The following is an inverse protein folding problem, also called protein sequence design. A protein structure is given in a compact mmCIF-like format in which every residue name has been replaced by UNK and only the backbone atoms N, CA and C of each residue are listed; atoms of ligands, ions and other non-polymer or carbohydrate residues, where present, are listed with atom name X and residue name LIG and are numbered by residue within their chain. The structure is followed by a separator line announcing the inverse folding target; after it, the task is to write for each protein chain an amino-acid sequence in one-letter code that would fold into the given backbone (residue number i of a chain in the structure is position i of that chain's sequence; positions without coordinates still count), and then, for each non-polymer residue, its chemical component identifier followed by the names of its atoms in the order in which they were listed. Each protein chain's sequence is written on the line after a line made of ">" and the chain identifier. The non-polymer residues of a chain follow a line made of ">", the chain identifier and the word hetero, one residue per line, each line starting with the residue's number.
data_IF_882375895303
#
_entry.id   IF_882375895303
#
_cell.length_a   1.000
_cell.length_b   1.000
_cell.length_c   1.000
_cell.angle_alpha   90.00
_cell.angle_beta   90.00
_cell.angle_gamma   90.00
#
_symmetry.space_group_name_H-M   'P 1'
#
loop_
_entity.id
_entity.type
_entity.pdbx_description
1 polymer ?
#
# COMPACT_ATOMS: atom_id res chain seq x y z
N UNK A 1 12.03 30.04 -1.21
CA UNK A 1 10.45 30.37 -1.83
C UNK A 1 10.49 30.35 -3.34
N UNK A 2 11.01 29.44 -4.23
CA UNK A 2 10.80 29.22 -5.38
C UNK A 2 11.12 27.53 -5.90
N UNK A 3 10.24 26.89 -4.68
CA UNK A 3 9.59 25.95 -4.82
C UNK A 3 8.81 25.63 -5.89
N UNK A 4 8.23 24.84 -7.03
CA UNK A 4 7.48 24.66 -7.47
C UNK A 4 6.41 24.92 -8.26
N UNK A 5 7.04 26.06 -9.14
CA UNK A 5 6.18 26.37 -10.32
C UNK A 5 6.49 24.79 -11.23
N UNK A 6 7.29 24.12 -11.26
CA UNK A 6 7.28 22.79 -12.20
C UNK A 6 6.89 21.76 -11.21
N UNK A 7 6.73 21.84 -10.04
CA UNK A 7 5.60 20.35 -9.52
C UNK A 7 4.45 21.16 -9.48
N UNK A 8 4.08 22.80 -9.20
CA UNK A 8 2.43 23.12 -9.31
C UNK A 8 2.28 22.77 -10.91
N UNK A 9 2.63 22.85 -11.96
CA UNK A 9 2.31 22.73 -13.36
C UNK A 9 1.79 21.31 -13.50
N UNK A 10 2.59 20.04 -12.83
CA UNK A 10 2.75 18.54 -12.83
C UNK A 10 1.63 18.52 -12.08
N UNK A 11 0.91 19.12 -10.95
CA UNK A 11 0.28 18.55 -9.78
C UNK A 11 -0.77 17.99 -10.61
N UNK A 12 -2.08 18.63 -11.44
CA UNK A 12 -3.12 18.31 -12.01
C UNK A 12 -2.98 17.24 -13.23
N UNK A 13 -1.25 16.70 -13.40
CA UNK A 13 -1.79 15.93 -14.15
C UNK A 13 -0.91 14.47 -14.04
N UNK A 14 -0.35 14.44 -12.60
CA UNK A 14 0.13 13.48 -12.12
C UNK A 14 -0.38 11.59 -12.05
N UNK A 15 -1.73 12.21 -11.89
CA UNK A 15 -2.30 11.04 -12.23
C UNK A 15 -2.28 9.96 -13.27
N UNK A 16 -2.41 11.20 -14.28
CA UNK A 16 -2.28 11.51 -15.96
C UNK A 16 -1.13 10.54 -16.58
N UNK A 17 0.09 11.11 -15.69
CA UNK A 17 1.45 10.83 -16.62
C UNK A 17 1.71 9.37 -15.54
N UNK A 18 1.34 9.20 -14.21
CA UNK A 18 1.23 7.67 -13.32
C UNK A 18 0.72 6.80 -14.39
N UNK A 19 -0.73 7.17 -14.88
CA UNK A 19 -1.33 5.95 -15.90
C UNK A 19 -0.95 6.15 -16.51
N UNK A 20 -0.44 6.88 -17.48
CA UNK A 20 0.57 6.68 -19.09
C UNK A 20 1.82 5.45 -18.80
N UNK A 21 2.47 5.55 -17.92
CA UNK A 21 3.57 5.21 -17.31
C UNK A 21 3.30 3.81 -17.00
N UNK A 22 2.29 3.89 -16.00
CA UNK A 22 1.78 1.88 -15.83
C UNK A 22 1.44 1.12 -17.12
N UNK A 23 0.36 1.91 -17.60
CA UNK A 23 -0.07 1.28 -19.32
C UNK A 23 1.17 0.86 -20.08
N UNK A 24 2.26 1.53 -20.37
CA UNK A 24 3.27 0.98 -20.88
C UNK A 24 4.35 -0.12 -20.47
N UNK A 25 4.37 -0.14 -19.05
CA UNK A 25 5.05 -0.35 -17.95
C UNK A 25 5.37 -2.20 -18.59
N UNK A 26 4.45 -2.67 -18.85
CA UNK A 26 4.93 -3.97 -19.22
C UNK A 26 5.46 -4.59 -20.13
N UNK A 27 5.46 -3.30 -21.66
CA UNK A 27 6.00 -3.95 -22.21
C UNK A 27 7.89 -3.79 -22.00
N UNK A 28 8.35 -3.03 -20.66
CA UNK A 28 9.77 -2.89 -20.54
C UNK A 28 9.86 -4.34 -19.69
N UNK A 29 9.07 -4.94 -19.10
CA UNK A 29 9.25 -5.89 -18.04
C UNK A 29 8.89 -7.41 -19.22
N UNK A 30 10.01 -8.45 -18.76
CA UNK A 30 9.81 -9.50 -19.34
C UNK A 30 9.22 -10.51 -18.81
N UNK A 31 9.23 -10.79 -17.06
CA UNK A 31 8.46 -11.23 -16.04
C UNK A 31 7.18 -10.57 -15.80
N UNK A 32 5.95 -10.85 -16.26
CA UNK A 32 4.95 -9.98 -16.18
C UNK A 32 4.23 -10.16 -14.47
N UNK A 33 4.66 -11.39 -14.17
CA UNK A 33 4.33 -11.38 -12.61
C UNK A 33 4.80 -10.68 -11.27
N UNK A 34 5.89 -10.48 -11.78
CA UNK A 34 6.93 -9.42 -10.73
C UNK A 34 6.36 -8.19 -11.34
N UNK A 35 5.82 -7.54 -12.27
CA UNK A 35 5.10 -6.21 -12.69
C UNK A 35 3.86 -5.73 -12.05
N UNK A 36 3.01 -7.01 -12.00
CA UNK A 36 1.90 -6.97 -11.37
C UNK A 36 2.04 -7.02 -9.32
N UNK A 37 3.12 -7.89 -9.06
CA UNK A 37 3.45 -7.51 -7.59
C UNK A 37 3.98 -6.20 -7.51
N UNK A 38 4.50 -5.76 -8.25
CA UNK A 38 5.31 -3.91 -8.00
C UNK A 38 3.86 -3.50 -7.85
N UNK A 39 2.98 -3.28 -8.78
CA UNK A 39 2.03 -2.74 -8.91
C UNK A 39 1.10 -3.11 -7.50
N UNK A 40 0.93 -4.20 -6.74
CA UNK A 40 0.31 -4.35 -5.30
C UNK A 40 1.39 -4.00 -4.52
N UNK A 41 2.19 -4.57 -4.76
CA UNK A 41 3.01 -3.24 -3.45
C UNK A 41 3.27 -2.37 -3.48
N UNK A 42 3.35 -1.47 -4.41
CA UNK A 42 3.29 -0.50 -4.74
C UNK A 42 2.00 0.60 -4.43
N UNK A 43 0.69 -0.34 -4.29
CA UNK A 43 -0.53 0.33 -3.94
C UNK A 43 -0.55 0.51 -1.83
N UNK A 44 -0.02 -0.89 -1.97
CA UNK A 44 0.07 -1.35 -0.28
C UNK A 44 1.02 0.20 0.44
N UNK A 45 2.36 0.57 -0.09
CA UNK A 45 3.52 1.03 -0.05
C UNK A 45 3.11 2.89 0.21
N UNK A 46 2.02 2.89 -0.86
CA UNK A 46 1.05 4.02 -1.12
C UNK A 46 0.39 3.99 -0.29
N UNK A 47 -0.57 3.32 0.65
CA UNK A 47 -1.59 3.33 1.40
C UNK A 47 -0.66 3.64 2.81
N UNK A 48 0.72 2.93 2.71
CA UNK A 48 1.38 3.53 3.99
C UNK A 48 1.88 5.04 4.27
N UNK A 49 2.14 5.51 3.00
CA UNK A 49 2.88 6.45 2.71
C UNK A 49 1.89 8.01 3.05
N UNK A 50 0.71 7.35 2.56
CA UNK A 50 -0.42 8.53 3.11
C UNK A 50 -0.34 8.93 4.84
N UNK A 51 -0.31 7.92 5.30
CA UNK A 51 -0.10 8.43 6.89
C UNK A 51 1.34 8.50 7.17
N UNK A 52 2.36 7.61 7.05
CA UNK A 52 3.32 8.73 7.39
C UNK A 52 4.17 9.64 6.87
N UNK A 53 3.72 9.54 4.92
CA UNK A 53 4.56 10.38 4.02
C UNK A 53 3.69 11.92 4.55
N UNK A 54 2.44 12.16 4.01
CA UNK A 54 2.01 13.40 4.29
C UNK A 54 1.26 13.61 5.53
N UNK A 55 1.27 12.67 7.20
CA UNK A 55 0.74 13.02 7.77
C UNK A 55 1.64 13.07 9.27
N UNK A 56 2.84 11.89 9.09
CA UNK A 56 3.67 12.24 10.04
C UNK A 56 3.73 10.67 10.79
N UNK A 57 2.44 9.73 10.75
CA UNK A 57 2.33 8.65 11.94
C UNK A 57 3.13 7.29 11.37
N UNK A 58 4.31 7.18 11.69
CA UNK A 58 4.83 6.03 11.97
C UNK A 58 3.40 4.88 12.18
N UNK A 59 3.11 3.70 11.75
CA UNK A 59 2.34 2.91 11.81
C UNK A 59 3.06 1.16 11.76
N UNK A 60 2.97 0.34 12.39
CA UNK A 60 3.60 -1.30 12.61
C UNK A 60 2.29 -1.95 11.71
N UNK A 61 0.77 -1.50 12.32
CA UNK A 61 -0.43 -1.71 12.10
C UNK A 61 -1.12 -2.26 10.37
N UNK A 62 -0.01 -1.75 9.75
CA UNK A 62 -0.43 -1.94 7.54
C UNK A 62 -0.53 -3.45 7.06
N UNK A 63 0.16 -4.18 8.21
CA UNK A 63 -0.05 -5.59 7.72
C UNK A 63 -1.54 -6.18 7.83
N UNK A 64 -1.72 -5.55 9.06
CA UNK A 64 -3.46 -6.01 9.46
C UNK A 64 -4.28 -5.42 8.42
N UNK A 65 -4.28 -4.61 7.57
CA UNK A 65 -5.25 -3.54 7.14
C UNK A 65 -5.33 -4.26 5.87
N UNK A 66 -3.68 -4.85 5.06
CA UNK A 66 -3.63 -5.69 4.14
C UNK A 66 -4.12 -7.04 4.09
N UNK A 67 -3.71 -7.18 4.92
CA UNK A 67 -4.15 -8.89 5.22
C UNK A 67 -6.00 -9.43 5.72
N UNK A 68 -6.09 -8.62 6.40
CA UNK A 68 -7.52 -7.80 6.73
C UNK A 68 -8.48 -7.72 5.38
N UNK A 69 -7.95 -6.94 4.49
CA UNK A 69 -8.63 -6.56 3.38
C UNK A 69 -8.21 -8.28 2.36
N UNK A 70 -7.53 -8.91 2.35
CA UNK A 70 -6.99 -9.95 1.92
C UNK A 70 -8.19 -11.00 2.35
N UNK A 71 -7.97 -11.57 3.34
CA UNK A 71 -8.63 -12.32 3.61
C UNK A 71 -10.57 -12.24 3.64
N UNK A 72 -11.10 -10.49 3.77
CA UNK A 72 -12.56 -10.33 3.58
C UNK A 72 -12.35 -10.64 1.91
N UNK A 73 -11.71 -10.62 1.01
CA UNK A 73 -11.96 -10.82 -0.30
C UNK A 73 -11.75 -12.44 -0.47
N UNK A 74 -10.88 -13.15 0.04
CA UNK A 74 -11.21 -14.80 0.01
C UNK A 74 -11.58 -15.04 0.16
N UNK A 75 -12.59 -15.32 1.70
CA UNK A 75 -13.50 -15.79 2.10
C UNK A 75 -15.14 -15.09 0.95
N UNK A 76 -15.11 -14.04 0.89
CA UNK A 76 -15.94 -13.61 0.32
C UNK A 76 -15.90 -14.33 -1.24
N UNK A 77 -15.25 -14.53 -2.00
CA UNK A 77 -14.91 -15.20 -2.84
C UNK A 77 -15.20 -17.13 -2.84
N UNK A 78 -14.46 -17.88 -2.08
CA UNK A 78 -13.84 -18.67 -1.74
C UNK A 78 -15.22 -19.51 -0.74
N UNK A 79 -15.63 -18.27 0.27
CA UNK A 79 -17.04 -19.34 0.29
C UNK A 79 -18.24 -18.65 0.59
N UNK A 80 -18.63 -17.71 0.28
CA UNK A 80 -19.74 -17.64 -0.41
C UNK A 80 -20.11 -17.69 -1.84
N UNK A 81 -18.97 -17.67 -2.89
CA UNK A 81 -19.06 -17.73 -3.74
C UNK A 81 -19.49 -16.82 -5.02
N UNK A 82 -19.00 -15.42 -3.86
CA UNK A 82 -19.47 -14.18 -4.74
C UNK A 82 -18.60 -13.65 -5.96
N UNK A 83 -18.91 -13.28 -7.12
CA UNK A 83 -17.94 -12.61 -7.89
C UNK A 83 -16.89 -11.98 -7.58
N UNK A 84 -15.84 -11.63 -8.38
CA UNK A 84 -14.82 -11.07 -7.69
C UNK A 84 -14.72 -9.85 -7.41
N UNK A 85 -15.81 -8.82 -8.30
CA UNK A 85 -15.68 -7.37 -7.96
C UNK A 85 -16.87 -6.93 -6.59
N UNK A 86 -17.41 -8.00 -5.73
CA UNK A 86 -17.31 -7.99 -4.12
C UNK A 86 -16.99 -8.23 -3.53
N UNK A 87 -15.81 -9.08 -4.12
CA UNK A 87 -14.62 -9.41 -3.15
C UNK A 87 -13.36 -8.40 -3.18
N UNK A 88 -13.75 -7.57 -3.88
CA UNK A 88 -12.43 -6.45 -3.95
C UNK A 88 -13.22 -5.57 -3.01
N UNK A 89 -14.61 -5.63 -3.32
CA UNK A 89 -15.26 -4.01 -2.74
C UNK A 89 -15.18 -4.32 -1.31
N UNK A 90 -15.69 -5.92 -0.40
CA UNK A 90 -15.42 -6.30 0.49
C UNK A 90 -14.07 -6.16 1.41
N UNK A 91 -13.10 -6.46 0.45
CA UNK A 91 -11.58 -6.37 1.09
C UNK A 91 -11.24 -4.82 0.92
N UNK A 92 -11.79 -3.90 0.55
CA UNK A 92 -11.48 -2.72 0.70
C UNK A 92 -12.05 -2.44 1.79
N UNK A 93 -13.16 -2.91 2.07
CA UNK A 93 -14.31 -1.82 3.31
C UNK A 93 -13.76 -2.67 4.44
N UNK A 94 -13.28 -4.07 4.36
CA UNK A 94 -12.97 -4.85 5.56
C UNK A 94 -10.91 -4.05 6.09
N UNK A 95 -10.61 -3.57 5.10
CA UNK A 95 -9.20 -2.29 5.40
C UNK A 95 -9.49 -1.19 5.83
N UNK A 96 -10.62 -0.82 5.40
CA UNK A 96 -11.00 0.32 6.00
C UNK A 96 -11.71 0.23 7.71
N UNK A 97 -12.57 -0.97 7.76
CA UNK A 97 -13.03 -1.01 8.90
C UNK A 97 -12.10 -1.54 10.27
N UNK A 98 -11.01 -2.58 9.96
CA UNK A 98 -9.81 -2.58 10.40
C UNK A 98 -9.06 -1.38 10.75
N UNK A 99 -9.05 -0.58 10.03
CA UNK A 99 -8.29 0.64 9.88
C UNK A 99 -9.05 2.00 11.04
N UNK A 100 -10.65 1.40 10.94
CA UNK A 100 -11.57 2.86 11.55
C UNK A 100 -11.10 2.09 12.90
N UNK A 101 -10.70 0.30 13.34
CA UNK A 101 -10.89 -0.11 14.99
C UNK A 101 -9.73 0.20 15.58
N UNK A 102 -8.42 0.00 14.49
CA UNK A 102 -7.16 0.02 14.92
C UNK A 102 -7.14 1.40 15.60
N UNK A 103 -7.55 2.70 14.87
CA UNK A 103 -7.33 3.87 14.81
C UNK A 103 -8.08 4.78 15.31
N UNK A 104 -8.93 4.29 15.94
CA UNK A 104 -10.09 4.54 17.07
C UNK A 104 -8.94 4.45 18.91
N UNK A 105 -8.45 3.46 18.69
CA UNK A 105 -7.11 3.03 20.06
C UNK A 105 -5.95 3.58 19.99
N UNK A 106 -5.75 3.64 18.54
CA UNK A 106 -4.20 4.15 18.71
C UNK A 106 -4.21 5.15 18.37
N UNK A 107 -4.91 6.18 18.01
CA UNK A 107 -4.97 8.13 17.73
C UNK A 107 -4.85 8.44 18.98
N UNK A 108 -5.08 7.75 20.27
CA UNK A 108 -4.99 8.21 21.78
C UNK A 108 -3.90 7.98 22.37
N UNK A 109 -2.21 7.76 21.43
CA UNK A 109 -1.42 7.86 21.62
C UNK A 109 -0.55 8.62 20.80
N UNK A 110 0.94 8.98 20.95
CA UNK A 110 1.41 9.85 20.25
C UNK A 110 2.99 9.22 19.64
N UNK A 111 3.59 9.62 18.84
CA UNK A 111 5.07 8.78 18.51
C UNK A 111 5.66 7.57 18.62
N UNK A 112 6.29 6.98 18.97
CA UNK A 112 6.54 5.58 19.03
C UNK A 112 5.42 4.80 20.08
N UNK A 113 5.01 5.44 20.83
CA UNK A 113 3.76 4.34 21.80
C UNK A 113 2.30 4.09 20.64
N UNK A 114 2.58 5.26 19.52
CA UNK A 114 1.33 5.06 18.45
C UNK A 114 1.88 3.53 17.32
N UNK A 115 3.12 3.65 17.06
CA UNK A 115 3.92 2.68 16.62
C UNK A 115 3.60 1.45 17.22
N UNK A 116 3.85 0.84 18.58
CA UNK A 116 3.98 -0.18 19.18
C UNK A 116 2.80 -0.38 19.63
N UNK A 117 1.58 0.31 19.79
CA UNK A 117 -0.21 0.02 19.67
C UNK A 117 -0.73 -0.41 18.52
N UNK A 118 -0.31 0.12 17.32
CA UNK A 118 -0.61 -0.36 16.09
C UNK A 118 -0.11 -1.73 15.51
N UNK A 119 1.43 -2.04 16.12
CA UNK A 119 1.59 -3.15 15.89
C UNK A 119 1.14 -4.32 16.63
N UNK A 120 0.92 -4.13 17.91
CA UNK A 120 0.43 -5.04 19.29
C UNK A 120 -1.13 -5.73 18.45
N UNK A 121 -1.83 -4.60 17.97
CA UNK A 121 -3.28 -4.82 17.67
C UNK A 121 -3.23 -5.43 16.33
N UNK A 122 -2.24 -5.13 15.38
CA UNK A 122 -2.06 -6.07 14.14
C UNK A 122 -1.79 -7.53 14.06
N UNK A 123 -0.85 -7.60 15.74
CA UNK A 123 -0.73 -8.87 16.16
C UNK A 123 -1.65 -9.90 16.47
N UNK A 124 -2.74 -9.04 17.17
CA UNK A 124 -3.96 -9.78 18.03
C UNK A 124 -4.64 -9.92 16.68
N UNK A 125 -5.19 -9.63 15.72
CA UNK A 125 -5.67 -9.58 14.38
C UNK A 125 -4.53 -11.02 13.66
N UNK A 126 -3.64 -11.35 13.76
CA UNK A 126 -2.60 -12.23 13.15
C UNK A 126 -3.19 -13.76 13.69
N UNK A 127 -3.22 -13.32 15.16
CA UNK A 127 -3.41 -14.59 16.28
C UNK A 127 -5.03 -14.84 15.92
N UNK A 128 -5.71 -14.34 15.70
CA UNK A 128 -7.29 -14.50 15.47
C UNK A 128 -7.18 -14.77 13.98
N UNK A 129 -6.30 -14.86 13.29
CA UNK A 129 -6.64 -15.09 11.65
C UNK A 129 -6.10 -16.65 12.00
N UNK A 130 -4.88 -16.98 12.63
CA UNK A 130 -4.32 -17.93 12.88
C UNK A 130 -4.79 -19.31 13.32
N UNK A 131 -5.98 -18.69 14.42
CA UNK A 131 -6.78 -19.65 15.20
C UNK A 131 -7.95 -20.19 14.67
N UNK A 132 -8.17 -19.07 14.18
CA UNK A 132 -9.89 -19.62 13.13
C UNK A 132 -9.30 -20.49 11.82
N UNK A 133 -8.67 -21.51 12.20
CA UNK A 133 -8.56 -22.91 10.76
C UNK A 133 -9.82 -22.97 9.77
N UNK A 134 -10.76 -22.96 10.51
CA UNK A 134 -12.47 -23.19 9.96
C UNK A 134 -12.31 -21.88 8.61
N UNK A 135 -11.95 -20.53 9.48
CA UNK A 135 -12.48 -19.46 8.24
C UNK A 135 -11.82 -19.38 7.16
N UNK A 136 -10.19 -18.66 7.87
CA UNK A 136 -9.19 -18.58 7.41
C UNK A 136 -7.89 -19.49 6.56
N UNK A 137 -8.08 -20.68 6.75
CA UNK A 137 -7.55 -22.15 6.73
C UNK A 137 -6.29 -22.31 7.67
N UNK A 138 -5.74 -21.45 8.39
CA UNK A 138 -4.78 -21.28 9.86
C UNK A 138 -3.59 -20.92 9.13
N UNK A 139 -2.71 -21.83 9.47
CA UNK A 139 -1.46 -21.76 9.48
C UNK A 139 -1.20 -21.89 7.61
N UNK A 140 -2.05 -22.89 6.92
CA UNK A 140 -2.06 -22.92 5.40
C UNK A 140 -2.55 -21.75 4.44
N UNK A 141 -2.99 -21.28 5.19
CA UNK A 141 -3.71 -19.75 4.54
C UNK A 141 -5.07 -20.02 3.87
N UNK A 142 -5.67 -19.31 2.89
CA UNK A 142 -6.86 -19.64 2.31
C UNK A 142 -6.98 -20.17 1.27
N UNK A 143 -7.32 -20.98 0.81
CA UNK A 143 -6.82 -21.21 -0.41
C UNK A 143 -8.29 -21.46 -1.69
N UNK A 144 -7.86 -21.53 -2.74
CA UNK A 144 -9.06 -21.43 -3.73
C UNK A 144 -9.54 -20.18 -3.99
N UNK A 145 -8.93 -19.02 -3.83
CA UNK A 145 -9.29 -17.73 -4.11
C UNK A 145 -9.18 -17.60 -6.18
N UNK A 146 -9.85 -18.33 -6.91
CA UNK A 146 -9.74 -18.70 -8.49
C UNK A 146 -10.79 -17.60 -8.60
N UNK A 147 -10.44 -16.89 -9.71
CA UNK A 147 -11.08 -15.44 -10.37
C UNK A 147 -10.24 -16.38 -11.84
N UNK A 148 -11.28 -17.69 -12.57
CA UNK A 148 -11.20 -17.69 -13.66
C UNK A 148 -11.42 -17.32 -15.05
N UNK A 149 -12.17 -16.35 -15.18
CA UNK A 149 -12.41 -15.28 -16.47
C UNK A 149 -13.52 -14.14 -15.39
N UNK A 150 -13.09 -13.14 -16.19
CA UNK A 150 -13.92 -11.93 -15.86
C UNK A 150 -14.71 -11.85 -17.15
N UNK A 151 -16.40 -12.03 -16.88
CA UNK A 151 -17.73 -11.47 -17.72
C UNK A 151 -17.59 -10.30 -17.72
N UNK A 152 -17.51 -8.86 -18.54
CA UNK A 152 -17.51 -8.03 -18.15
C UNK A 152 -18.04 -7.89 -19.29
N UNK A 153 -19.70 -7.00 -19.64
CA UNK A 153 -20.87 -6.19 -20.56
C UNK A 153 -20.34 -7.91 -21.96
N UNK A 154 -20.33 -9.09 -21.79
CA UNK A 154 -20.00 -10.20 -22.74
C UNK A 154 -19.09 -10.67 -23.17
N UNK A 155 -17.65 -10.10 -22.79
CA UNK A 155 -16.28 -10.26 -23.16
C UNK A 155 -15.98 -10.96 -22.27
N UNK A 156 -15.75 -12.39 -21.80
CA UNK A 156 -14.53 -13.19 -21.30
C UNK A 156 -13.28 -12.77 -21.47
N UNK A 157 -13.00 -12.47 -20.52
CA UNK A 157 -11.57 -12.06 -20.05
C UNK A 157 -10.64 -12.99 -19.18
N UNK A 158 -9.75 -13.75 -20.01
CA UNK A 158 -8.69 -14.76 -19.24
C UNK A 158 -8.32 -14.38 -18.33
N UNK A 159 -8.27 -13.98 -16.98
CA UNK A 159 -7.45 -13.38 -15.91
C UNK A 159 -6.18 -14.31 -16.11
N UNK A 160 -6.06 -15.91 -16.39
CA UNK A 160 -5.19 -16.39 -16.22
C UNK A 160 -3.80 -15.70 -17.17
N UNK A 161 -4.02 -15.16 -18.34
CA UNK A 161 -3.29 -14.37 -19.19
C UNK A 161 -2.69 -13.65 -18.06
N UNK A 162 -1.71 -13.51 -18.04
CA UNK A 162 -0.62 -12.74 -17.37
C UNK A 162 -0.60 -11.21 -17.74
N UNK A 163 -0.97 -10.49 -18.88
CA UNK A 163 -0.56 -9.42 -19.80
C UNK A 163 -2.59 -8.84 -19.18
N UNK A 164 -3.33 -9.92 -18.91
CA UNK A 164 -4.75 -9.53 -19.13
C UNK A 164 -4.77 -9.34 -17.38
N UNK A 165 -4.73 -9.80 -16.15
CA UNK A 165 -3.97 -9.22 -15.14
C UNK A 165 -3.21 -8.62 -14.87
N UNK A 166 -2.23 -8.40 -15.49
CA UNK A 166 -1.56 -7.02 -15.50
C UNK A 166 -2.29 -5.82 -16.00
N UNK A 167 -2.96 -5.26 -16.76
CA UNK A 167 -3.82 -4.49 -16.70
C UNK A 167 -5.46 -4.59 -15.97
N UNK A 168 -5.97 -5.80 -15.42
CA UNK A 168 -6.69 -5.71 -14.29
C UNK A 168 -6.36 -4.68 -12.93
N UNK A 169 -5.06 -5.45 -12.64
CA UNK A 169 -4.91 -4.63 -11.52
C UNK A 169 -3.96 -3.35 -11.55
N UNK A 170 -3.89 -2.91 -12.83
CA UNK A 170 -3.41 -1.51 -13.04
C UNK A 170 -4.55 -0.89 -13.01
N UNK A 171 -5.76 -1.36 -13.78
CA UNK A 171 -6.92 -0.12 -13.12
C UNK A 171 -7.05 0.24 -12.08
N UNK A 172 -7.30 -0.87 -11.05
CA UNK A 172 -7.95 -0.79 -10.09
C UNK A 172 -6.39 0.44 -9.30
N UNK A 173 -5.37 -0.08 -9.37
CA UNK A 173 -4.52 0.79 -9.59
C UNK A 173 -4.35 2.56 -9.80
N UNK A 174 -4.53 2.65 -10.83
CA UNK A 174 -4.85 4.19 -11.67
C UNK A 174 -5.93 4.34 -10.89
N UNK A 175 -7.08 4.52 -10.65
CA UNK A 175 -8.50 4.74 -9.76
C UNK A 175 -8.02 4.73 -8.23
N UNK A 176 -7.46 3.83 -7.84
CA UNK A 176 -6.84 4.79 -6.78
C UNK A 176 -5.40 5.54 -6.45
N UNK A 177 -4.39 6.02 -7.65
CA UNK A 177 -4.10 6.84 -8.03
C UNK A 177 -5.20 8.63 -7.86
N UNK A 178 -5.79 7.68 -8.57
CA UNK A 178 -6.73 9.43 -9.23
C UNK A 178 -7.42 9.99 -7.71
N UNK A 179 -7.92 8.49 -7.27
CA UNK A 179 -8.60 8.77 -5.57
C UNK A 179 -7.93 9.60 -5.11
N UNK A 180 -6.31 9.09 -4.82
CA UNK A 180 -5.27 9.87 -4.01
C UNK A 180 -4.82 11.21 -3.96
N UNK A 181 -4.77 11.49 -5.85
CA UNK A 181 -4.44 12.53 -6.52
C UNK A 181 -5.78 13.92 -5.64
N UNK A 182 -7.08 13.35 -5.63
CA UNK A 182 -8.06 13.91 -5.17
C UNK A 182 -8.13 14.37 -4.02
N UNK A 183 -8.00 13.11 -3.01
CA UNK A 183 -7.59 13.45 -1.86
C UNK A 183 -6.31 14.59 -0.99
N UNK A 184 -5.53 14.27 -1.43
CA UNK A 184 -4.33 15.23 -1.83
C UNK A 184 -4.18 16.87 -2.51
N UNK A 185 -5.33 16.91 -3.03
CA UNK A 185 -5.75 18.05 -3.73
C UNK A 185 -6.73 18.77 -2.79
N UNK A 186 -7.57 18.15 -1.87
CA UNK A 186 -8.52 18.90 -1.07
C UNK A 186 -8.25 19.50 0.19
N UNK A 187 -8.87 20.30 0.87
CA UNK A 187 -8.91 20.66 2.34
C UNK A 187 -8.10 19.91 2.95
N UNK A 188 -8.17 18.17 2.96
CA UNK A 188 -8.07 17.54 4.14
C UNK A 188 -6.48 17.23 3.54
N UNK A 189 -5.90 16.98 2.20
CA UNK A 189 -4.58 17.09 2.25
C UNK A 189 -3.65 18.24 2.64
N UNK A 190 -4.20 19.67 2.87
CA UNK A 190 -3.62 20.32 2.91
C UNK A 190 -3.74 20.29 4.83
N UNK A 191 -4.74 19.97 5.65
CA UNK A 191 -4.70 19.07 7.01
C UNK A 191 -3.83 18.47 7.58
N UNK A 192 -3.76 17.68 6.11
CA UNK A 192 -2.23 16.31 6.74
C UNK A 192 -1.19 17.14 6.97
N UNK A 193 -0.83 18.06 5.47
CA UNK A 193 0.36 18.77 5.95
C UNK A 193 0.96 19.70 7.15
N UNK A 194 -0.09 20.42 7.22
CA UNK A 194 -0.39 21.35 8.25
C UNK A 194 0.35 20.74 9.70
N UNK A 195 -0.68 19.28 9.90
CA UNK A 195 -0.89 18.52 10.87
C UNK A 195 0.82 18.11 11.23
N UNK A 196 1.90 17.60 9.81
CA UNK A 196 2.77 16.83 10.08
C UNK A 196 3.92 18.07 10.29
N UNK A 197 3.54 19.64 9.57
CA UNK A 197 4.46 20.49 10.09
C UNK A 197 4.96 20.86 11.61
N UNK A 198 3.50 21.06 12.04
CA UNK A 198 3.32 21.55 13.45
C UNK A 198 1.96 21.21 13.68
N UNK A 199 1.92 20.78 14.62
CA UNK A 199 0.41 19.69 15.06
C UNK A 199 0.03 20.72 16.44
N UNK A 200 0.69 21.64 16.98
CA UNK A 200 0.38 23.01 17.94
C UNK A 200 -0.48 24.41 17.37
N UNK A 201 -0.13 23.97 16.29
CA UNK A 201 -0.05 25.57 15.15
C UNK A 201 -1.31 24.71 14.35
N UNK A 202 -1.57 23.59 13.92
CA UNK A 202 -2.73 23.33 12.94
C UNK A 202 -4.11 23.49 14.23
N UNK A 203 -3.84 23.18 15.57
CA UNK A 203 -4.72 23.23 16.34
C UNK A 203 -5.04 24.56 16.63
N UNK A 204 -4.50 25.46 17.05
CA UNK A 204 -4.35 26.89 17.13
C UNK A 204 -5.19 27.64 15.67
N UNK A 205 -5.21 27.33 14.61
CA UNK A 205 -5.93 27.22 13.46
C UNK A 205 -7.17 26.53 13.17
N UNK A 206 -7.59 25.82 14.35
CA UNK A 206 -8.94 25.33 14.51
C UNK A 206 -9.14 23.81 13.93
N UNK A 207 -7.76 23.73 13.56
CA UNK A 207 -7.99 22.33 12.78
C UNK A 207 -8.21 20.69 13.97
N UNK A 208 -9.38 19.86 13.63
CA UNK A 208 -9.29 18.56 14.80
C UNK A 208 -8.28 17.94 14.32
N UNK A 209 -7.40 17.30 14.60
CA UNK A 209 -6.44 16.59 15.04
C UNK A 209 -6.55 15.05 14.98
N UNK A 210 -7.89 15.06 15.86
CA UNK A 210 -7.95 13.54 15.98
C UNK A 210 -8.65 12.82 15.10
N UNK A 211 -9.91 13.95 14.75
CA UNK A 211 -10.72 13.22 13.70
C UNK A 211 -9.63 13.50 11.86
N UNK A 212 -8.75 14.18 11.88
CA UNK A 212 -8.08 13.75 10.67
C UNK A 212 -7.04 13.19 10.68
N UNK A 213 -6.66 12.57 12.06
CA UNK A 213 -5.64 11.45 11.90
C UNK A 213 -6.58 10.19 12.02
N UNK A 214 -7.27 9.97 12.10
CA UNK A 214 -8.75 9.04 12.44
C UNK A 214 -8.98 8.81 10.94
N UNK A 215 -9.36 9.70 10.26
CA UNK A 215 -9.86 9.73 8.39
C UNK A 215 -8.49 9.40 8.29
N UNK A 216 -7.50 9.82 7.97
CA UNK A 216 -6.68 9.30 7.08
C UNK A 216 -5.53 8.33 7.30
N UNK A 217 -6.27 7.42 8.78
CA UNK A 217 -5.85 6.40 8.77
C UNK A 217 -6.76 5.04 8.28
N UNK A 218 -8.04 5.97 7.93
CA UNK A 218 -9.20 4.64 7.53
C UNK A 218 -8.85 4.58 6.17
N UNK A 219 -8.23 5.95 5.79
CA UNK A 219 -8.21 6.08 3.94
C UNK A 219 -7.14 5.33 3.66
N UNK A 220 -5.64 5.20 4.61
CA UNK A 220 -5.10 4.26 3.67
C UNK A 220 -5.38 2.72 4.29
N UNK A 221 -5.88 2.77 5.58
CA UNK A 221 -6.82 1.18 5.80
C UNK A 221 -7.27 1.19 4.21
N UNK A 222 -8.40 1.47 3.29
CA UNK A 222 -8.75 1.48 1.89
C UNK A 222 -7.90 0.94 0.84
N UNK A 223 -7.04 1.84 0.79
CA UNK A 223 -5.52 1.64 -0.05
C UNK A 223 -5.03 0.34 0.00
N UNK A 224 -4.71 -0.34 1.85
CA UNK A 224 -4.16 -1.05 2.00
C UNK A 224 -5.43 -2.58 1.89
N UNK A 225 -6.36 -2.14 2.23
CA UNK A 225 -7.57 -3.36 1.83
C UNK A 225 -7.49 -3.63 0.33
N UNK A 226 -7.59 -2.64 -0.04
CA UNK A 226 -7.66 -2.81 -1.87
C UNK A 226 -6.69 -3.75 -2.35
N UNK A 227 -5.20 -3.36 -2.15
CA UNK A 227 -3.89 -3.83 -2.22
C UNK A 227 -4.35 -5.54 -1.62
N UNK A 228 -4.21 -5.87 -0.82
CA UNK A 228 -4.81 -6.95 -0.23
C UNK A 228 -5.75 -7.42 -0.91
N UNK A 229 -7.03 -7.44 -1.37
CA UNK A 229 -8.18 -8.08 -1.95
C UNK A 229 -6.95 -8.27 -3.25
N UNK A 230 -6.45 -7.24 -3.97
CA UNK A 230 -6.24 -7.62 -5.18
C UNK A 230 -4.87 -8.77 -5.63
N UNK A 231 -3.96 -8.80 -4.33
CA UNK A 231 -3.11 -9.98 -4.04
C UNK A 231 -3.64 -10.86 -3.60
N UNK A 232 -4.95 -11.13 -3.10
CA UNK A 232 -5.61 -12.30 -2.73
C UNK A 232 -5.89 -13.10 -4.04
N UNK A 233 -6.33 -12.15 -5.11
CA UNK A 233 -7.13 -12.68 -6.16
C UNK A 233 -5.35 -13.26 -7.24
N UNK A 234 -4.50 -12.02 -7.50
CA UNK A 234 -3.07 -13.11 -8.08
C UNK A 234 -2.54 -13.65 -7.49
N UNK A 235 -2.41 -14.26 -6.27
CA UNK A 235 -1.64 -15.56 -6.33
C UNK A 235 -2.63 -16.46 -5.79
N UNK A 236 -4.18 -16.12 -5.69
CA UNK A 236 -4.89 -17.09 -5.87
C UNK A 236 -4.87 -17.74 -4.04
N UNK A 237 -4.53 -16.98 -3.46
CA UNK A 237 -4.23 -17.79 -1.75
C UNK A 237 -4.05 -16.65 -1.20
N UNK A 238 -4.47 -16.66 0.30
CA UNK A 238 -3.59 -15.82 1.08
C UNK A 238 -3.18 -16.41 2.22
N UNK A 239 -1.58 -16.24 1.99
CA UNK A 239 -1.15 -16.67 3.14
C UNK A 239 -1.26 -15.93 4.82
N UNK A 240 -1.03 -16.57 5.48
CA UNK A 240 -0.88 -15.94 7.33
C UNK A 240 -0.27 -15.16 7.48
N UNK A 241 0.89 -14.96 6.87
CA UNK A 241 2.07 -14.76 6.58
C UNK A 241 1.40 -12.93 6.25
N UNK A 242 0.79 -12.57 5.89
CA UNK A 242 0.37 -11.11 5.41
C UNK A 242 -0.30 -10.32 6.32
N UNK A 243 -0.49 -10.77 7.13
CA UNK A 243 -0.83 -9.86 8.82
C UNK A 243 0.08 -9.94 9.73
N UNK A 244 1.89 -10.77 9.03
CA UNK A 244 2.64 -10.61 10.48
C UNK A 244 3.27 -9.35 10.32
N UNK A 245 3.48 -9.00 11.26
CA UNK A 245 4.34 -7.61 11.66
C UNK A 245 5.86 -7.23 10.70
N UNK A 246 6.21 -8.29 9.68
CA UNK A 246 7.16 -8.28 8.61
C UNK A 246 6.77 -7.56 7.41
N UNK A 247 5.60 -7.82 6.79
CA UNK A 247 4.79 -7.10 6.00
C UNK A 247 4.32 -5.90 6.42
N UNK A 248 4.62 -5.39 7.30
CA UNK A 248 4.27 -3.45 8.07
C UNK A 248 5.78 -3.44 7.86
N UNK A 249 7.04 -3.58 8.30
CA UNK A 249 7.77 -3.50 7.61
C UNK A 249 8.47 -3.48 6.35
N UNK A 250 8.30 -4.17 5.39
CA UNK A 250 8.44 -4.15 4.06
C UNK A 250 7.83 -2.69 3.54
N UNK A 251 6.67 -2.22 4.00
CA UNK A 251 5.62 -1.20 3.74
C UNK A 251 6.75 0.12 3.95
N UNK A 252 6.92 -0.35 5.01
CA UNK A 252 8.50 1.01 5.42
C UNK A 252 9.29 0.86 4.90
N UNK A 253 10.04 -0.08 4.89
CA UNK A 253 11.22 0.00 3.72
C UNK A 253 10.89 0.51 1.76
N UNK A 254 9.82 0.28 1.61
CA UNK A 254 9.31 0.67 0.33
C UNK A 254 9.29 1.76 0.30
N UNK A 255 8.67 2.67 1.21
CA UNK A 255 8.44 4.45 1.09
C UNK A 255 9.71 4.86 1.24
N UNK A 256 10.59 4.67 2.61
CA UNK A 256 11.69 5.07 2.69
C UNK A 256 12.39 4.90 1.13
N UNK A 257 12.72 4.06 0.87
CA UNK A 257 13.63 3.88 -0.56
C UNK A 257 12.74 4.41 -1.51
N UNK A 258 11.89 5.05 -1.60
CA UNK A 258 11.21 5.30 -3.09
C UNK A 258 11.16 7.28 -2.18
N UNK A 259 10.91 7.40 -1.05
CA UNK A 259 10.95 8.63 -0.94
C UNK A 259 9.49 9.21 -0.19
N UNK A 260 9.54 8.89 1.12
CA UNK A 260 8.59 9.75 2.00
C UNK A 260 7.82 11.24 1.54
N UNK A 261 6.32 11.17 1.79
CA UNK A 261 5.24 12.45 1.19
C UNK A 261 5.62 12.47 -0.92
N UNK A 262 5.84 11.74 -1.26
CA UNK A 262 6.09 12.03 -2.34
C UNK A 262 4.67 11.25 -3.34
N UNK A 263 4.40 11.44 -4.40
CA UNK A 263 3.01 11.00 -4.93
C UNK A 263 3.76 9.77 -5.43
N UNK A 264 4.87 9.32 -6.34
CA UNK A 264 5.55 8.23 -7.15
C UNK A 264 6.80 7.31 -6.41
N UNK A 265 7.15 8.28 -5.71
CA UNK A 265 8.27 7.43 -4.56
C UNK A 265 7.71 6.29 -4.35
N UNK A 266 6.67 5.13 -3.58
CA UNK A 266 5.83 4.50 -2.77
C UNK A 266 6.39 3.12 -4.18
N UNK A 267 5.82 3.58 -5.16
CA UNK A 267 5.99 2.45 -6.85
C UNK A 267 7.07 2.51 -7.08
N UNK A 268 8.03 3.48 -7.05
CA UNK A 268 9.66 3.68 -7.18
C UNK A 268 9.89 2.57 -6.06
N UNK A 269 10.10 2.70 -5.14
CA UNK A 269 10.27 1.90 -3.63
C UNK A 269 10.01 0.77 -4.25
N UNK A 270 8.87 0.42 -3.90
CA UNK A 270 8.24 -0.76 -4.30
C UNK A 270 9.02 -1.91 -5.27
N UNK A 271 9.27 -1.21 -6.69
CA UNK A 271 10.21 -1.64 -7.88
C UNK A 271 11.27 -2.14 -7.60
N UNK A 272 12.25 -0.90 -7.07
CA UNK A 272 13.52 -1.20 -6.42
C UNK A 272 13.89 -2.04 -5.43
N UNK A 273 12.76 -2.29 -4.30
CA UNK A 273 12.96 -3.27 -3.51
C UNK A 273 12.66 -4.89 -3.83
N UNK A 274 11.87 -5.23 -4.53
CA UNK A 274 11.57 -6.28 -5.43
C UNK A 274 12.13 -6.65 -6.74
N UNK A 275 12.30 -5.75 -7.37
CA UNK A 275 13.58 -6.14 -8.12
C UNK A 275 15.24 -6.48 -7.79
N UNK A 276 15.26 -5.88 -6.16
CA UNK A 276 16.34 -5.91 -5.83
C UNK A 276 16.41 -7.86 -5.35
N UNK A 277 15.56 -7.46 -4.54
CA UNK A 277 14.79 -8.96 -3.85
C UNK A 277 15.12 -10.28 -4.68
N UNK A 278 14.40 -9.90 -5.97
CA UNK A 278 14.33 -10.95 -6.90
C UNK A 278 15.38 -11.36 -7.67
N UNK A 279 16.92 -10.36 -7.97
CA UNK A 279 18.00 -10.40 -8.44
C UNK A 279 18.70 -11.49 -7.42
N UNK A 280 18.97 -10.38 -5.88
CA UNK A 280 19.21 -11.03 -5.05
C UNK A 280 19.23 -12.35 -4.39
N UNK A 281 17.99 -13.07 -4.20
CA UNK A 281 17.98 -14.25 -4.25
C UNK A 281 17.87 -15.31 -5.33
N UNK A 282 18.42 -14.62 -6.16
CA UNK A 282 19.33 -15.67 -7.04
C UNK A 282 20.44 -16.03 -6.97
N UNK A 283 21.47 -15.32 -6.41
CA UNK A 283 22.77 -15.32 -5.58
C UNK A 283 22.88 -15.84 -4.59
N UNK A 284 21.73 -15.56 -3.83
CA UNK A 284 22.18 -16.07 -1.83
C UNK A 284 21.10 -16.60 -1.21
N UNK A 285 20.88 -18.11 -0.39
CA UNK A 285 20.25 -17.73 0.39
C UNK A 285 19.30 -16.96 1.51
N UNK A 286 20.77 -16.23 1.75
CA UNK A 286 20.63 -15.08 2.70
C UNK A 286 20.18 -13.68 2.21
N UNK A 287 19.78 -13.72 1.17
CA UNK A 287 19.26 -12.52 0.35
C UNK A 287 18.76 -11.45 1.38
N UNK A 288 18.17 -11.74 2.56
CA UNK A 288 17.49 -10.82 3.48
C UNK A 288 18.22 -9.70 3.91
N UNK A 289 19.37 -10.36 4.19
CA UNK A 289 20.66 -9.66 4.96
C UNK A 289 20.90 -8.38 3.96
N UNK A 290 21.48 -9.01 2.69
CA UNK A 290 21.92 -8.01 1.71
C UNK A 290 20.63 -7.09 1.28
N UNK A 291 19.68 -7.45 1.84
CA UNK A 291 18.44 -6.05 1.27
C UNK A 291 18.60 -5.59 2.38
N UNK A 292 18.62 -6.07 3.65
CA UNK A 292 18.72 -5.21 4.70
C UNK A 292 20.21 -4.29 4.52
N UNK A 293 20.85 -4.60 4.07
CA UNK A 293 22.37 -3.89 4.36
C UNK A 293 22.31 -2.43 3.54
N UNK A 294 21.53 -2.71 1.61
CA UNK A 294 21.15 -2.05 0.64
C UNK A 294 20.54 -1.12 1.54
N UNK A 295 19.77 -1.50 2.23
CA UNK A 295 18.10 -0.35 2.74
C UNK A 295 18.98 0.23 3.66
N UNK A 296 20.16 -0.16 4.34
CA UNK A 296 20.33 1.03 5.17
C UNK A 296 21.45 1.80 4.84
N UNK A 297 22.23 1.23 3.69
CA UNK A 297 23.08 2.24 3.09
C UNK A 297 22.26 3.12 2.03
N UNK A 298 21.07 2.48 1.59
CA UNK A 298 20.15 3.72 0.87
C UNK A 298 19.89 4.50 1.98
N UNK A 299 19.21 4.55 3.40
CA UNK A 299 18.55 5.43 3.86
C UNK A 299 20.21 6.41 4.40
N UNK A 300 21.00 5.92 4.62
CA UNK A 300 22.11 6.89 5.09
C UNK A 300 22.45 7.66 3.34
N UNK A 301 22.98 7.53 3.33
CA UNK A 301 23.18 8.31 1.57
C UNK A 301 22.25 9.04 0.62
N UNK A 302 20.91 8.75 1.00
CA UNK A 302 19.64 9.26 0.27
C UNK A 302 18.83 9.28 1.37
N UNK A 303 19.00 10.39 1.96
CA UNK A 303 17.77 10.54 3.18
C UNK A 303 16.78 11.46 2.82
N UNK A 304 16.14 11.26 2.05
CA UNK A 304 14.96 12.27 0.95
C UNK A 304 14.79 10.87 -0.40
N UNK A 305 14.52 10.00 0.34
CA UNK A 305 14.46 8.41 -0.93
C UNK A 305 14.96 9.07 -2.40
N UNK A 306 15.43 7.83 -3.08
CA UNK A 306 15.40 8.04 -4.58
C UNK A 306 14.52 8.88 -5.55
N UNK A 307 13.62 9.04 -5.41
CA UNK A 307 12.99 10.09 -6.12
C UNK A 307 12.97 11.28 -5.58
N UNK A 308 12.95 11.53 -3.90
CA UNK A 308 13.41 12.96 -3.50
C UNK A 308 14.57 13.35 -3.82
N UNK A 309 15.96 12.46 -4.45
CA UNK A 309 16.90 13.27 -4.66
C UNK A 309 17.28 13.39 -5.91
N UNK A 310 16.77 12.68 -6.73
CA UNK A 310 16.28 12.91 -8.29
C UNK A 310 15.40 14.67 -8.21
N UNK A 311 14.67 14.54 -8.05
CA UNK A 311 13.74 16.03 -7.80
C UNK A 311 14.67 16.97 -7.22
N UNK A 312 15.66 16.69 -6.23
CA UNK A 312 16.66 17.79 -5.55
C UNK A 312 17.96 18.21 -6.59
N UNK A 313 18.06 17.20 -6.97
CA UNK A 313 19.34 17.38 -8.22
C UNK A 313 18.83 17.91 -9.23
N UNK A 314 17.71 18.41 -9.75
CA UNK A 314 17.52 19.11 -10.76
C UNK A 314 17.31 20.63 -10.46
N UNK A 315 17.20 21.23 -9.53
CA UNK A 315 17.18 22.45 -8.47
C UNK A 315 18.53 23.07 -8.32
N UNK A 316 19.54 22.86 -8.33
CA UNK A 316 20.74 23.49 -8.44
C UNK A 316 21.33 23.75 -9.73
#
# INVERSE_FOLDING_TARGET
>A
MRRDAWIARLTPHRAALASLFLLVFPLFMPFKAIAVNILIQGLFALGFNLLYGYLGLLSFGHAALLGGGAYACGIVIVRFGMPWWIGIASGTLAGMLVAAGIGALAIRTRGIYFAMVTLALAQCLYFVAYQAVDWTGGENGLRGVNVAGISLLGVHLDIVRPLVRYYFVAAFVIAALFVLSRILASPFGAAMEAIRENETRARACGYDIAASRWLAFVLSGGFCGLAGALQAIHLGIVPVETLYYTTSGLAVMMTLLGGMGTFFGPFIGAGVFLLLEEVVSLWTVHWQLLVGAVFVACVLFFPRGLWGTLLAGHAR
#
